data_IF_603934690997
#
_entry.id   IF_603934690997
#
_cell.length_a   1.000
_cell.length_b   1.000
_cell.length_c   1.000
_cell.angle_alpha   90.00
_cell.angle_beta   90.00
_cell.angle_gamma   90.00
#
_symmetry.space_group_name_H-M   'P 1'
#
loop_
_entity.id
_entity.type
_entity.pdbx_description
1 polymer ?
#
# COMPACT_ATOMS: atom_id res chain seq x y z
N UNK A 1 10.04 -7.59 5.23
CA UNK A 1 10.24 -6.76 6.69
C UNK A 1 8.98 -7.40 7.37
N UNK A 2 8.74 -8.82 8.15
CA UNK A 2 7.84 -8.76 8.96
C UNK A 2 7.66 -8.14 10.33
N UNK A 3 6.02 -7.38 10.06
CA UNK A 3 6.22 -6.63 11.72
C UNK A 3 4.84 -7.54 12.16
N UNK A 4 5.04 -7.89 13.11
CA UNK A 4 4.02 -8.54 14.12
C UNK A 4 3.32 -7.95 14.94
N UNK A 5 2.02 -7.10 14.96
CA UNK A 5 1.06 -6.96 15.91
C UNK A 5 0.13 -7.17 16.61
N UNK A 6 -0.10 -7.33 18.12
CA UNK A 6 -0.74 -8.07 18.57
C UNK A 6 -2.49 -7.49 18.51
N UNK A 7 -3.30 -7.57 17.44
CA UNK A 7 -4.40 -7.96 17.92
C UNK A 7 -4.95 -8.40 16.35
N UNK A 8 -5.88 -8.87 16.27
CA UNK A 8 -6.45 -9.94 15.52
C UNK A 8 -6.29 -9.37 13.79
N UNK A 9 -5.30 -10.18 13.42
CA UNK A 9 -5.09 -10.81 12.34
C UNK A 9 -5.75 -10.46 11.07
N UNK A 10 -5.20 -9.40 10.56
CA UNK A 10 -4.89 -9.16 9.04
C UNK A 10 -3.86 -8.91 8.72
N UNK A 11 -3.20 -10.02 8.33
CA UNK A 11 -1.42 -9.29 8.53
C UNK A 11 -1.27 -8.95 6.58
N UNK A 12 -1.04 -7.72 6.62
CA UNK A 12 -0.98 -7.59 5.43
C UNK A 12 0.56 -7.17 4.71
N UNK A 13 1.00 -8.14 4.00
CA UNK A 13 2.00 -8.33 3.69
C UNK A 13 2.44 -7.27 2.68
N UNK A 14 3.50 -6.27 3.34
CA UNK A 14 4.03 -4.94 2.60
C UNK A 14 5.38 -5.63 1.34
N UNK A 15 5.47 -5.38 0.56
CA UNK A 15 6.53 -5.84 -0.43
C UNK A 15 7.54 -4.45 -0.25
N UNK A 16 6.98 -3.42 -0.24
CA UNK A 16 7.88 -2.31 -0.25
C UNK A 16 7.79 -1.86 1.66
N UNK A 17 8.92 -1.50 2.34
CA UNK A 17 8.95 -1.09 3.30
C UNK A 17 8.64 0.28 3.64
N UNK A 18 7.86 1.21 4.36
CA UNK A 18 7.19 1.72 4.48
C UNK A 18 8.53 3.17 4.79
N UNK A 19 8.41 4.62 4.66
CA UNK A 19 9.51 5.23 4.96
C UNK A 19 9.03 6.40 5.86
N UNK A 20 9.37 6.38 7.41
CA UNK A 20 8.92 7.93 7.72
C UNK A 20 10.21 8.77 7.44
N UNK A 21 9.75 10.15 7.42
CA UNK A 21 10.33 11.06 7.04
C UNK A 21 9.95 12.31 7.39
N UNK A 22 10.45 12.94 8.31
CA UNK A 22 10.19 14.57 9.22
C UNK A 22 8.79 13.87 10.29
N UNK A 23 8.24 13.13 10.47
CA UNK A 23 7.09 12.53 11.49
C UNK A 23 6.26 12.69 10.45
N UNK A 24 6.20 11.99 9.13
CA UNK A 24 5.84 11.58 7.81
C UNK A 24 5.63 10.21 7.99
N UNK A 25 4.83 9.31 8.36
CA UNK A 25 4.99 7.95 7.70
C UNK A 25 4.57 7.53 6.09
N UNK A 26 5.36 7.53 4.76
CA UNK A 26 4.78 7.20 3.84
C UNK A 26 4.74 6.14 3.45
N UNK A 27 3.93 5.33 3.12
CA UNK A 27 3.24 4.20 2.75
C UNK A 27 2.93 3.84 0.91
N UNK A 28 3.41 2.70 0.97
CA UNK A 28 3.40 2.04 -0.53
C UNK A 28 1.44 1.99 -0.47
N UNK A 29 1.37 2.78 -1.60
CA UNK A 29 -0.29 3.14 -1.84
C UNK A 29 -0.66 1.83 -2.61
N UNK A 30 0.59 1.39 -3.49
CA UNK A 30 -0.10 0.41 -4.22
C UNK A 30 -0.41 -1.16 -3.48
N UNK A 31 0.35 -1.35 -2.35
CA UNK A 31 0.36 -2.37 -1.38
C UNK A 31 -0.98 -1.94 -0.69
N UNK A 32 -1.36 -1.32 0.19
CA UNK A 32 -2.25 -0.87 0.55
C UNK A 32 -3.65 -0.93 -0.33
N UNK A 33 -3.71 -0.47 -1.40
CA UNK A 33 -4.66 -0.79 -2.12
C UNK A 33 -5.25 -2.05 -2.40
N UNK A 34 -4.42 -2.86 -3.09
CA UNK A 34 -3.80 -3.83 -3.20
C UNK A 34 -4.63 -5.00 -2.18
N UNK A 35 -4.07 -5.22 -1.09
CA UNK A 35 -4.57 -5.76 0.10
C UNK A 35 -5.95 -5.38 0.66
N UNK A 36 -6.54 -4.12 0.49
CA UNK A 36 -7.91 -3.66 0.35
C UNK A 36 -8.65 -4.29 -0.38
N UNK A 37 -8.16 -4.96 -1.52
CA UNK A 37 -8.99 -5.73 -2.40
C UNK A 37 -9.36 -4.49 -3.97
N UNK A 38 -8.56 -3.36 -4.13
CA UNK A 38 -8.55 -2.66 -5.14
C UNK A 38 -7.53 -3.33 -6.29
N UNK A 39 -7.49 -2.87 -7.53
CA UNK A 39 -6.90 -3.02 -8.48
C UNK A 39 -6.19 -1.61 -8.95
N UNK A 40 -4.82 -1.72 -9.04
CA UNK A 40 -4.35 -0.13 -9.22
C UNK A 40 -3.53 -0.39 -10.54
N UNK A 41 -3.78 0.56 -11.37
CA UNK A 41 -3.25 0.47 -12.74
C UNK A 41 -1.95 2.09 -12.77
N UNK A 42 -1.28 2.21 -13.42
CA UNK A 42 -0.32 3.30 -13.62
C UNK A 42 -0.81 3.12 -15.19
N UNK A 43 -0.93 4.33 -15.61
CA UNK A 43 -1.50 5.09 -16.90
C UNK A 43 -0.36 5.80 -17.02
N UNK A 44 0.90 5.24 -17.72
CA UNK A 44 2.09 6.41 -18.37
C UNK A 44 1.90 7.24 -19.06
N UNK A 45 0.98 7.38 -19.68
CA UNK A 45 0.41 8.40 -21.01
C UNK A 45 0.36 9.38 -20.49
N UNK A 46 -0.79 9.84 -18.78
CA UNK A 46 -1.36 11.05 -18.11
C UNK A 46 -0.81 11.21 -16.98
N UNK A 47 0.72 10.16 -16.70
CA UNK A 47 1.36 10.51 -15.62
C UNK A 47 0.36 10.21 -14.38
N UNK A 48 -1.06 9.35 -14.78
CA UNK A 48 -1.73 9.00 -13.28
C UNK A 48 -2.10 7.95 -12.39
N UNK A 49 -2.68 7.64 -11.69
CA UNK A 49 -2.76 6.11 -11.09
C UNK A 49 -4.29 6.17 -11.15
N UNK A 50 -4.76 4.82 -11.60
CA UNK A 50 -6.20 4.62 -11.14
C UNK A 50 -6.60 3.97 -10.25
N UNK A 51 -7.35 3.82 -9.49
CA UNK A 51 -7.36 2.58 -8.39
C UNK A 51 -8.91 2.25 -8.15
N UNK A 52 -9.12 0.82 -8.71
CA UNK A 52 -10.49 0.62 -9.03
C UNK A 52 -11.01 -0.49 -7.77
N UNK A 53 -12.02 -0.24 -7.41
CA UNK A 53 -12.50 -1.20 -6.31
C UNK A 53 -13.02 -2.85 -7.41
N UNK A 54 -12.47 -4.06 -6.84
CA UNK A 54 -12.84 -5.25 -7.71
C UNK A 54 -14.64 -5.57 -7.83
#
# INVERSE_FOLDING_TARGET
MTVTTAAGESQVTLRTPFTNKQGRTYLPTRDIAENLGFCVRWAAADDSITIVKR
#
